data_IF_518893184214
#
_entry.id   IF_518893184214
#
_cell.length_a   1.000
_cell.length_b   1.000
_cell.length_c   1.000
_cell.angle_alpha   90.00
_cell.angle_beta   90.00
_cell.angle_gamma   90.00
#
_symmetry.space_group_name_H-M   'P 1'
#
loop_
_entity.id
_entity.type
_entity.pdbx_description
1 polymer ?
#
# COMPACT_ATOMS: atom_id res chain seq x y z
N UNK A 1 5.35 -17.44 41.17
CA UNK A 1 5.55 -17.54 39.51
C UNK A 1 3.76 -17.53 39.31
N UNK A 2 3.48 -16.36 38.33
CA UNK A 2 1.92 -16.00 38.53
C UNK A 2 1.84 -16.95 36.75
N UNK A 3 0.32 -17.01 37.09
CA UNK A 3 0.15 -17.52 36.18
C UNK A 3 -0.51 -16.92 34.80
N UNK A 4 0.29 -16.95 33.44
CA UNK A 4 -0.23 -16.38 32.49
C UNK A 4 -1.39 -16.85 32.11
N UNK A 5 -1.75 -15.69 32.00
CA UNK A 5 -2.97 -15.90 31.03
C UNK A 5 -3.49 -16.53 30.13
N UNK A 6 -4.63 -16.67 29.09
CA UNK A 6 -4.70 -17.12 28.76
C UNK A 6 -3.90 -16.74 27.11
N UNK A 7 -3.87 -17.42 26.73
CA UNK A 7 -2.95 -17.30 25.07
C UNK A 7 -3.70 -16.26 23.96
N UNK A 8 -3.31 -15.37 23.41
CA UNK A 8 -4.45 -14.46 22.14
C UNK A 8 -4.60 -15.58 21.59
N UNK A 9 -5.79 -15.73 21.15
CA UNK A 9 -6.00 -16.41 19.64
C UNK A 9 -6.38 -15.50 18.72
N UNK A 10 -5.31 -16.01 17.63
CA UNK A 10 -5.48 -15.25 16.03
C UNK A 10 -6.26 -15.80 14.77
N UNK A 11 -7.41 -15.41 15.03
CA UNK A 11 -8.62 -16.02 14.42
C UNK A 11 -8.37 -15.26 13.14
N UNK A 12 -8.35 -14.36 13.06
CA UNK A 12 -8.68 -13.56 11.35
C UNK A 12 -7.08 -13.41 10.61
N UNK A 13 -6.29 -13.62 11.48
CA UNK A 13 -4.61 -13.62 10.43
C UNK A 13 -4.27 -15.01 9.75
N UNK A 14 -3.90 -14.51 8.45
CA UNK A 14 -3.62 -16.09 8.06
C UNK A 14 -2.16 -15.98 7.16
N UNK A 15 -1.61 -17.02 7.25
CA UNK A 15 -0.36 -17.62 6.73
C UNK A 15 -0.28 -16.70 5.18
N UNK A 16 1.06 -15.56 5.27
CA UNK A 16 1.03 -14.93 4.36
C UNK A 16 2.22 -15.69 3.27
N UNK A 17 2.38 -17.18 3.57
CA UNK A 17 3.58 -18.21 2.49
C UNK A 17 2.57 -18.68 1.53
N UNK A 18 2.56 -18.16 0.32
CA UNK A 18 2.45 -19.15 -0.80
C UNK A 18 2.26 -20.85 -0.83
N UNK A 19 3.59 -21.25 -0.65
CA UNK A 19 3.96 -22.52 -0.39
C UNK A 19 3.07 -23.48 0.93
N UNK A 20 2.62 -22.56 1.87
CA UNK A 20 2.04 -23.21 2.84
C UNK A 20 0.61 -23.57 2.57
N UNK A 21 0.58 -24.97 3.04
CA UNK A 21 -1.22 -25.92 2.71
C UNK A 21 -1.87 -25.04 3.24
N UNK A 22 -1.51 -24.15 4.73
CA UNK A 22 -2.46 -23.06 4.62
C UNK A 22 -2.21 -21.58 4.86
N UNK A 23 -2.13 -21.32 3.31
CA UNK A 23 -2.22 -20.42 2.89
C UNK A 23 -3.04 -19.41 2.61
N UNK A 24 -3.60 -18.18 3.48
CA UNK A 24 -4.60 -17.33 3.38
C UNK A 24 -5.87 -18.00 3.79
N UNK A 25 -5.65 -19.20 4.80
CA UNK A 25 -6.92 -19.83 5.39
C UNK A 25 -6.99 -19.30 6.90
N UNK A 26 -7.99 -19.03 7.26
CA UNK A 26 -8.61 -18.06 8.25
C UNK A 26 -8.82 -19.52 9.36
N UNK A 27 -8.55 -19.24 10.86
CA UNK A 27 -9.28 -20.17 11.79
C UNK A 27 -9.03 -21.48 12.06
N UNK A 28 -7.79 -21.30 11.53
CA UNK A 28 -6.62 -23.14 11.08
C UNK A 28 -6.10 -23.19 12.71
N UNK A 29 -5.87 -21.83 13.06
CA UNK A 29 -4.79 -21.99 15.03
C UNK A 29 -3.57 -22.11 14.40
N UNK A 30 -3.15 -22.20 13.42
CA UNK A 30 -1.61 -22.22 13.29
C UNK A 30 -1.02 -20.88 13.14
N UNK A 31 -1.59 -19.65 13.52
CA UNK A 31 -0.80 -18.25 13.76
C UNK A 31 -0.50 -18.41 15.44
N UNK A 32 0.36 -17.95 15.51
CA UNK A 32 0.53 -17.66 16.77
C UNK A 32 1.85 -16.30 17.13
N UNK A 33 1.37 -15.67 18.17
CA UNK A 33 2.09 -14.55 18.34
C UNK A 33 3.50 -14.78 18.40
N UNK A 34 4.55 -13.76 17.97
CA UNK A 34 5.55 -13.57 18.19
C UNK A 34 6.73 -12.37 18.53
N UNK A 35 6.03 -12.07 20.01
CA UNK A 35 6.21 -10.71 20.09
C UNK A 35 5.48 -9.34 19.56
N UNK A 36 6.29 -8.21 19.87
CA UNK A 36 6.37 -7.30 19.32
C UNK A 36 7.19 -6.41 19.13
N UNK A 37 7.29 -5.48 18.28
CA UNK A 37 8.59 -4.42 17.85
C UNK A 37 8.01 -2.91 18.01
N UNK A 38 8.80 -2.20 18.56
CA UNK A 38 8.22 -0.59 18.19
C UNK A 38 8.81 0.02 16.42
N UNK A 39 7.66 0.83 16.11
CA UNK A 39 7.80 1.53 15.33
C UNK A 39 7.99 2.95 14.86
N UNK A 40 8.01 4.47 14.21
CA UNK A 40 7.89 5.48 14.91
C UNK A 40 6.31 5.75 14.53
N UNK A 41 5.08 4.71 14.05
CA UNK A 41 3.72 4.44 14.13
C UNK A 41 3.38 3.46 15.03
N UNK A 42 4.26 3.30 15.97
CA UNK A 42 3.42 2.72 16.97
C UNK A 42 4.28 1.28 17.18
N UNK A 43 3.50 0.01 18.02
CA UNK A 43 3.87 -0.97 18.34
C UNK A 43 3.00 -2.02 17.33
N UNK A 44 3.75 -2.84 17.17
CA UNK A 44 3.85 -3.99 15.56
C UNK A 44 3.78 -4.77 16.02
N UNK A 45 2.68 -6.09 16.15
CA UNK A 45 2.98 -7.35 16.39
C UNK A 45 3.41 -8.46 15.58
N UNK A 46 4.15 -9.55 16.00
CA UNK A 46 5.10 -10.88 15.07
C UNK A 46 4.14 -11.32 15.39
N UNK A 47 3.77 -12.18 13.90
CA UNK A 47 3.35 -13.63 14.25
C UNK A 47 4.55 -14.67 13.28
N UNK A 48 3.74 -15.78 13.91
CA UNK A 48 4.91 -16.97 13.51
C UNK A 48 3.85 -18.26 12.86
N UNK A 49 3.85 -18.54 11.77
CA UNK A 49 3.21 -20.02 11.17
C UNK A 49 3.89 -20.99 12.07
N UNK A 50 2.88 -21.66 12.56
CA UNK A 50 3.41 -23.36 13.10
C UNK A 50 3.51 -24.09 12.05
N UNK A 51 2.76 -24.07 10.96
CA UNK A 51 2.74 -25.50 10.09
C UNK A 51 4.02 -24.98 9.08
N UNK A 52 4.08 -23.73 8.64
CA UNK A 52 5.74 -23.71 7.90
C UNK A 52 6.59 -22.69 8.36
N UNK A 53 6.53 -22.42 9.37
CA UNK A 53 7.63 -21.45 10.22
C UNK A 53 7.79 -20.49 9.78
N UNK A 54 7.48 -19.61 8.88
CA UNK A 54 6.91 -18.47 8.43
C UNK A 54 6.87 -17.56 9.22
N UNK A 55 7.65 -16.22 9.84
CA UNK A 55 7.58 -14.69 10.44
C UNK A 55 7.12 -13.79 9.52
N UNK A 56 6.40 -13.34 10.19
CA UNK A 56 5.64 -12.02 9.94
C UNK A 56 5.07 -11.29 10.73
N UNK A 57 4.62 -10.00 9.89
CA UNK A 57 3.87 -9.35 11.23
C UNK A 57 2.54 -8.13 10.53
N UNK A 58 2.01 -7.45 11.16
CA UNK A 58 0.59 -6.81 10.63
C UNK A 58 0.87 -6.16 9.65
N UNK A 59 1.87 -5.89 9.26
CA UNK A 59 2.12 -4.60 8.20
C UNK A 59 2.79 -5.62 7.08
N UNK A 60 2.55 -7.28 7.17
CA UNK A 60 3.32 -7.89 6.18
C UNK A 60 2.29 -7.19 5.15
N UNK A 61 2.29 -7.84 3.60
CA UNK A 61 1.96 -7.48 2.52
C UNK A 61 0.99 -6.19 2.60
N UNK A 62 1.49 -4.95 3.29
CA UNK A 62 0.80 -3.19 2.88
C UNK A 62 2.23 -2.70 2.26
N UNK A 63 1.57 -1.59 2.08
CA UNK A 63 2.40 -0.60 1.02
C UNK A 63 3.45 -0.09 2.67
N UNK A 64 2.92 -0.16 3.92
CA UNK A 64 3.46 0.19 5.23
C UNK A 64 4.43 -0.69 5.79
N UNK A 65 4.87 -1.98 5.06
CA UNK A 65 5.90 -3.12 5.51
C UNK A 65 6.75 -2.55 5.48
N UNK A 66 8.08 -2.21 6.17
CA UNK A 66 9.57 -1.78 6.55
C UNK A 66 9.59 0.03 6.43
N UNK A 67 8.72 0.33 6.21
CA UNK A 67 8.24 1.90 6.86
C UNK A 67 9.53 2.37 8.05
N UNK A 68 10.30 2.79 7.83
CA UNK A 68 10.89 3.96 9.44
C UNK A 68 10.29 5.06 9.10
N UNK A 69 9.98 5.93 8.59
CA UNK A 69 8.91 6.87 8.30
C UNK A 69 7.59 6.76 9.46
N UNK A 70 6.82 7.79 9.85
CA UNK A 70 5.58 7.77 10.16
C UNK A 70 4.54 7.60 9.29
N UNK A 71 3.97 6.78 9.56
CA UNK A 71 2.82 6.32 8.24
C UNK A 71 1.75 7.49 8.06
N UNK A 72 1.26 8.59 9.04
CA UNK A 72 0.98 9.83 9.17
C UNK A 72 1.62 10.53 8.16
N UNK A 73 3.08 10.92 8.16
CA UNK A 73 4.08 11.78 7.14
C UNK A 73 3.56 11.02 5.92
N UNK A 74 3.91 10.03 4.99
CA UNK A 74 3.36 9.43 4.08
C UNK A 74 2.51 9.48 3.72
N UNK A 75 1.00 9.25 4.33
CA UNK A 75 0.28 9.44 3.86
C UNK A 75 -0.58 10.78 3.88
N UNK A 76 0.35 12.15 4.54
CA UNK A 76 0.07 13.37 4.31
C UNK A 76 0.65 14.06 2.79
N UNK A 77 1.93 13.18 2.70
CA UNK A 77 2.46 13.46 1.05
C UNK A 77 1.31 12.68 0.05
N UNK A 78 1.08 11.50 0.25
CA UNK A 78 0.23 10.91 -0.99
C UNK A 78 -1.08 11.48 -1.40
N UNK A 79 -1.53 12.51 -0.18
CA UNK A 79 -2.73 13.56 -0.28
C UNK A 79 -2.40 14.57 -0.64
N UNK A 80 -1.20 15.34 -0.39
CA UNK A 80 -0.45 16.17 -1.18
C UNK A 80 -0.32 15.87 -2.65
N UNK A 81 -0.04 15.28 -3.23
CA UNK A 81 0.26 14.67 -4.52
C UNK A 81 -1.07 14.22 -5.10
N UNK A 82 -1.92 13.70 -4.78
CA UNK A 82 -3.02 13.39 -5.25
C UNK A 82 -4.30 14.50 -5.27
N UNK A 83 -3.88 15.59 -4.76
CA UNK A 83 -4.56 17.06 -4.71
C UNK A 83 -3.86 17.88 -6.16
N UNK A 84 -3.10 17.71 -6.27
CA UNK A 84 -1.95 18.25 -7.86
C UNK A 84 -0.67 18.68 -7.44
N UNK A 85 -0.61 18.40 -6.35
CA UNK A 85 1.39 19.14 -5.42
C UNK A 85 2.09 18.62 -6.66
N UNK A 86 3.50 19.21 -6.80
CA UNK A 86 4.42 18.52 -7.50
C UNK A 86 4.79 17.60 -6.39
N UNK A 87 5.76 16.90 -6.81
CA UNK A 87 6.46 15.91 -5.83
C UNK A 87 8.16 16.91 -4.78
N UNK A 88 7.73 17.81 -5.99
CA UNK A 88 9.11 19.01 -5.29
C UNK A 88 8.80 19.61 -4.38
N UNK A 89 7.35 20.33 -4.10
CA UNK A 89 7.00 20.88 -3.72
C UNK A 89 6.45 20.04 -2.20
N UNK A 90 6.01 19.08 -2.27
CA UNK A 90 5.49 17.77 -1.21
C UNK A 90 6.65 18.18 -0.76
N UNK A 91 8.28 17.73 -0.69
CA UNK A 91 9.36 17.53 -0.65
C UNK A 91 9.25 18.10 0.60
N UNK A 92 9.43 19.75 -0.16
CA UNK A 92 10.00 21.05 0.45
C UNK A 92 9.08 21.03 1.69
N UNK A 93 7.84 21.24 1.56
CA UNK A 93 6.91 20.91 2.66
C UNK A 93 6.87 20.13 4.02
N UNK A 94 7.58 18.91 3.37
CA UNK A 94 7.40 17.46 4.85
C UNK A 94 8.99 17.49 4.74
N UNK A 95 9.97 18.49 4.49
CA UNK A 95 11.78 18.61 5.00
C UNK A 95 12.06 17.21 4.62
N UNK A 96 11.82 16.85 3.60
CA UNK A 96 12.22 15.39 3.49
C UNK A 96 13.02 15.20 1.71
N UNK A 97 14.03 14.28 1.36
CA UNK A 97 14.45 14.25 0.14
C UNK A 97 13.65 13.93 -0.97
N UNK A 98 13.25 14.44 -1.94
CA UNK A 98 12.43 13.96 -3.52
C UNK A 98 12.82 12.37 -3.46
N UNK A 99 13.58 11.96 -3.55
CA UNK A 99 13.57 10.51 -3.41
C UNK A 99 12.95 9.72 -2.68
N UNK A 100 12.70 10.06 -1.67
CA UNK A 100 11.84 9.08 -0.24
C UNK A 100 10.06 9.47 -0.81
N UNK A 101 9.69 11.20 -1.22
CA UNK A 101 8.34 11.08 -1.98
C UNK A 101 8.33 10.03 -2.97
N UNK A 102 9.30 10.07 -4.27
CA UNK A 102 9.50 8.85 -5.24
C UNK A 102 9.23 7.57 -4.23
N UNK A 103 9.79 6.86 -3.52
CA UNK A 103 9.53 5.74 -3.03
C UNK A 103 8.76 5.48 -2.27
N UNK A 104 8.12 6.73 -1.41
CA UNK A 104 6.31 6.28 -1.40
C UNK A 104 5.44 6.56 -2.65
N UNK A 105 5.65 7.00 -3.59
CA UNK A 105 4.46 6.49 -4.48
C UNK A 105 4.64 5.03 -5.06
N UNK A 106 6.08 5.41 -5.11
CA UNK A 106 5.85 3.81 -6.20
C UNK A 106 5.12 2.80 -5.02
N UNK A 107 5.92 2.81 -3.75
CA UNK A 107 4.83 1.99 -2.72
C UNK A 107 3.59 1.60 -2.93
N UNK A 108 2.81 2.85 -3.15
CA UNK A 108 1.72 3.37 -2.97
C UNK A 108 1.41 2.64 -4.35
N UNK A 109 1.67 3.14 -5.85
CA UNK A 109 1.14 2.74 -7.03
C UNK A 109 1.18 0.91 -6.95
N UNK A 110 2.57 -0.15 -6.45
CA UNK A 110 2.60 -1.19 -6.44
C UNK A 110 1.37 -1.75 -5.77
N UNK A 111 1.25 -1.32 -4.61
CA UNK A 111 -0.31 -1.76 -3.55
C UNK A 111 -1.24 -1.44 -4.10
N UNK A 112 -1.30 -0.09 -4.94
CA UNK A 112 -2.80 -0.27 -5.59
C UNK A 112 -3.10 -0.83 -6.68
N UNK A 113 -1.84 -1.21 -7.27
CA UNK A 113 -2.09 -1.99 -8.04
C UNK A 113 -2.58 -3.57 -7.79
N UNK A 114 -2.00 -3.96 -7.06
CA UNK A 114 -2.67 -5.53 -6.18
C UNK A 114 -3.81 -4.97 -6.02
N UNK A 115 -4.32 -4.51 -5.05
CA UNK A 115 -5.49 -3.77 -4.75
C UNK A 115 -6.57 -3.67 -5.78
N UNK A 116 -6.35 -2.98 -7.15
CA UNK A 116 -7.50 -2.57 -7.84
C UNK A 116 -7.17 -4.42 -8.80
N UNK A 117 -6.13 -4.65 -8.99
CA UNK A 117 -6.43 -6.36 -9.51
C UNK A 117 -7.39 -7.57 -8.76
N UNK A 118 -7.30 -7.17 -7.73
CA UNK A 118 -8.20 -8.18 -6.78
C UNK A 118 -9.63 -7.26 -7.01
N UNK A 119 -10.04 -5.59 -7.01
CA UNK A 119 -11.14 -5.09 -7.39
C UNK A 119 -12.11 -5.54 -8.55
N UNK A 120 -10.77 -5.13 -9.50
CA UNK A 120 -11.25 -5.80 -11.06
C UNK A 120 -11.64 -7.12 -11.28
N UNK A 121 -10.79 -7.75 -10.52
CA UNK A 121 -11.65 -9.51 -10.69
C UNK A 121 -12.43 -9.30 -9.99
N UNK A 122 -13.42 -8.89 -9.20
CA UNK A 122 -14.31 -8.71 -8.30
C UNK A 122 -15.38 -8.04 -9.06
N UNK A 123 -14.82 -6.87 -9.92
CA UNK A 123 -15.91 -5.92 -10.33
C UNK A 123 -16.55 -6.61 -11.87
N UNK A 124 -17.60 -6.94 -11.72
CA UNK A 124 -18.46 -7.76 -13.13
C UNK A 124 -19.01 -6.56 -14.02
N UNK A 125 -17.91 -6.09 -14.47
CA UNK A 125 -17.71 -4.65 -15.66
C UNK A 125 -18.19 -5.48 -17.11
N UNK A 126 -19.38 -4.61 -17.43
CA UNK A 126 -19.53 -5.09 -19.31
C UNK A 126 -18.12 -4.42 -20.04
N UNK A 127 -17.73 -5.20 -20.85
CA UNK A 127 -16.84 -4.91 -21.79
C UNK A 127 -16.89 -3.17 -22.24
N UNK A 128 -18.30 -2.78 -22.68
CA UNK A 128 -18.20 -1.55 -23.15
C UNK A 128 -18.31 -0.60 -22.72
N UNK A 129 -18.59 -0.53 -20.83
CA UNK A 129 -18.40 0.35 -20.15
C UNK A 129 -16.76 0.52 -19.60
N UNK A 130 -16.04 -0.34 -19.85
CA UNK A 130 -14.59 -0.10 -20.21
C UNK A 130 -13.91 0.74 -20.67
N UNK A 131 -14.81 0.22 -22.00
CA UNK A 131 -14.09 1.31 -23.38
C UNK A 131 -14.30 2.69 -23.17
N UNK A 132 -15.87 3.14 -22.99
CA UNK A 132 -15.82 4.26 -22.67
C UNK A 132 -15.51 4.82 -21.69
N UNK A 133 -14.91 4.24 -20.51
CA UNK A 133 -14.26 4.51 -18.88
C UNK A 133 -12.86 5.07 -19.67
N UNK A 134 -11.73 3.56 -20.37
CA UNK A 134 -10.84 4.08 -21.19
C UNK A 134 -10.92 5.35 -22.13
N UNK A 135 -11.41 5.42 -22.82
CA UNK A 135 -12.15 6.42 -24.12
C UNK A 135 -11.78 8.33 -23.31
N UNK A 136 -12.92 7.98 -22.22
CA UNK A 136 -12.59 9.12 -21.33
C UNK A 136 -11.33 9.61 -20.65
N UNK A 137 -10.36 8.62 -20.27
CA UNK A 137 -9.26 8.94 -19.21
C UNK A 137 -7.91 9.04 -20.84
N UNK A 138 -8.56 8.25 -21.89
CA UNK A 138 -7.29 9.13 -22.35
C UNK A 138 -7.73 10.04 -23.25
N UNK A 139 -8.97 10.59 -23.15
CA UNK A 139 -9.75 11.95 -23.87
C UNK A 139 -9.02 13.31 -23.09
N UNK A 140 -8.89 12.71 -21.52
CA UNK A 140 -8.34 13.75 -20.79
C UNK A 140 -6.93 13.95 -21.06
N UNK A 141 -5.77 13.00 -20.94
CA UNK A 141 -4.47 12.70 -20.93
C UNK A 141 -3.74 13.72 -21.95
N UNK A 142 -4.79 13.37 -23.84
CA UNK A 142 -4.48 14.33 -24.44
C UNK A 142 -5.16 15.86 -24.17
N UNK A 143 -5.88 16.17 -23.65
CA UNK A 143 -6.12 17.58 -23.49
C UNK A 143 -4.81 18.14 -22.37
N UNK A 144 -4.41 17.41 -21.64
CA UNK A 144 -3.27 17.58 -20.48
C UNK A 144 -1.76 17.98 -21.91
N UNK A 145 -2.22 16.88 -22.98
CA UNK A 145 -0.60 17.08 -23.38
C UNK A 145 -0.80 18.07 -24.53
N UNK A 146 -2.11 18.53 -25.08
CA UNK A 146 -2.13 19.19 -25.94
C UNK A 146 -2.00 20.64 -25.44
N UNK A 147 -2.34 21.06 -23.85
CA UNK A 147 -2.15 22.35 -23.20
C UNK A 147 -0.59 22.17 -22.72
N UNK A 148 -0.09 21.45 -22.56
CA UNK A 148 1.51 21.97 -22.39
C UNK A 148 1.96 22.33 -23.44
N UNK A 149 2.13 21.72 -24.85
CA UNK A 149 2.51 21.98 -26.20
C UNK A 149 1.90 23.31 -26.40
N UNK A 150 1.08 24.06 -26.47
CA UNK A 150 0.60 25.46 -26.33
C UNK A 150 1.22 26.92 -25.40
N UNK A 151 1.90 25.85 -24.52
CA UNK A 151 2.52 27.25 -23.44
C UNK A 151 4.38 27.66 -23.81
N UNK A 152 4.92 26.52 -24.84
CA UNK A 152 6.34 27.58 -25.39
C UNK A 152 6.22 28.70 -25.54
N UNK A 153 7.06 29.67 -24.65
CA UNK A 153 7.38 31.11 -25.25
C UNK A 153 7.49 31.55 -26.91
N UNK A 154 6.42 32.10 -27.43
CA UNK A 154 6.82 32.24 -28.79
C UNK A 154 7.57 33.22 -28.53
N UNK A 155 9.28 32.65 -29.41
CA UNK A 155 10.24 33.52 -30.01
C UNK A 155 10.01 34.93 -30.40
N UNK A 156 10.08 35.78 -30.15
CA UNK A 156 10.07 37.01 -30.83
C UNK A 156 11.34 38.08 -31.09
#
# INVERSE_FOLDING_TARGET
>A
MGLRGPKSKFNDVTCPNEDCGLFGVTNQGNIVGNGRYQTKSGPVRKYICKSCGKVFCDRTNTAFFDLRTKDEKVLIALKMILKGMSMRNTAEILDVKLDTVRGWLTRAAEYSDEVNKVLLKELNVSKVELDELWAFVKKKQFREWKSLRTMDPGSG
#
